data_IF_865090738954
#
_entry.id   IF_865090738954
#
_cell.length_a   1.000
_cell.length_b   1.000
_cell.length_c   1.000
_cell.angle_alpha   90.00
_cell.angle_beta   90.00
_cell.angle_gamma   90.00
#
_symmetry.space_group_name_H-M   'P 1'
#
loop_
_entity.id
_entity.type
_entity.pdbx_description
1 polymer ?
#
# COMPACT_ATOMS: atom_id res chain seq x y z
N UNK A 1 9.92 -3.60 0.44
CA UNK A 1 8.06 -3.20 -0.40
C UNK A 1 9.11 -2.40 -1.72
N UNK A 2 8.82 -2.57 -2.74
CA UNK A 2 9.49 -1.30 -3.93
C UNK A 2 7.76 -1.45 -4.67
N UNK A 3 7.81 0.06 -4.91
CA UNK A 3 6.75 0.80 -5.61
C UNK A 3 7.28 1.29 -7.06
N UNK A 4 6.38 1.07 -7.58
CA UNK A 4 6.25 1.52 -9.00
C UNK A 4 5.17 2.06 -10.04
N UNK A 5 5.09 3.51 -10.11
CA UNK A 5 4.32 4.20 -10.99
C UNK A 5 4.34 3.24 -12.51
N UNK A 6 2.58 2.88 -12.96
CA UNK A 6 2.50 2.42 -13.92
C UNK A 6 2.36 3.36 -15.21
N UNK A 7 2.84 3.30 -16.64
CA UNK A 7 2.42 4.29 -17.42
C UNK A 7 0.87 5.02 -17.89
N UNK A 8 0.43 4.14 -16.93
CA UNK A 8 -1.35 4.41 -16.84
C UNK A 8 -1.86 5.09 -15.46
N UNK A 9 -1.00 5.60 -14.62
CA UNK A 9 -1.18 6.34 -13.78
C UNK A 9 -1.43 5.58 -12.73
N UNK A 10 -1.33 4.21 -12.69
CA UNK A 10 -1.53 3.14 -11.35
C UNK A 10 -0.05 3.15 -10.84
N UNK A 11 -0.60 2.19 -9.43
CA UNK A 11 1.00 1.86 -8.67
C UNK A 11 0.84 0.71 -8.40
N UNK A 12 2.14 0.21 -8.92
CA UNK A 12 2.17 -1.51 -8.34
C UNK A 12 3.00 -1.52 -7.15
N UNK A 13 2.74 -2.29 -6.64
CA UNK A 13 3.36 -2.65 -5.01
C UNK A 13 3.87 -4.56 -5.23
N UNK A 14 5.09 -4.36 -5.16
CA UNK A 14 5.31 -5.63 -4.68
C UNK A 14 6.81 -6.43 -3.49
N UNK A 15 6.63 -7.10 -3.08
CA UNK A 15 7.26 -7.66 -2.16
C UNK A 15 8.78 -7.50 -2.29
N UNK A 16 9.68 -6.95 -2.08
CA UNK A 16 11.34 -7.07 -2.32
C UNK A 16 11.85 -8.04 -1.70
N UNK A 17 10.99 -8.95 -0.92
CA UNK A 17 11.43 -10.29 -0.39
C UNK A 17 11.71 -11.40 -1.55
N UNK A 18 10.62 -11.31 -2.34
CA UNK A 18 9.84 -11.83 -3.23
C UNK A 18 9.67 -11.12 -4.53
N UNK A 19 10.95 -11.00 -5.63
CA UNK A 19 10.83 -10.03 -6.91
C UNK A 19 10.04 -10.97 -7.86
N UNK A 20 9.56 -12.23 -7.81
CA UNK A 20 9.25 -12.98 -8.90
C UNK A 20 7.44 -12.90 -8.51
N UNK A 21 6.88 -12.62 -6.99
CA UNK A 21 5.82 -12.46 -6.97
C UNK A 21 4.71 -11.80 -7.40
N UNK A 22 3.51 -11.85 -7.25
CA UNK A 22 2.55 -11.29 -7.46
C UNK A 22 2.91 -9.37 -7.67
N UNK A 23 2.43 -8.72 -8.10
CA UNK A 23 2.41 -7.14 -7.79
C UNK A 23 0.86 -6.77 -6.81
N UNK A 24 0.29 -5.94 -6.44
CA UNK A 24 -0.93 -5.56 -6.01
C UNK A 24 -0.75 -4.49 -6.88
N UNK A 25 -2.02 -4.28 -7.75
CA UNK A 25 -1.89 -2.84 -8.52
C UNK A 25 -3.12 -2.31 -7.84
N UNK A 26 -2.66 -0.45 -7.58
CA UNK A 26 -3.99 -0.08 -6.96
C UNK A 26 -3.83 1.02 -8.07
N UNK A 27 -5.26 1.65 -8.23
CA UNK A 27 -5.45 3.03 -8.79
C UNK A 27 -5.06 4.22 -7.87
N UNK A 28 -4.83 5.60 -8.66
CA UNK A 28 -4.69 6.92 -8.00
C UNK A 28 -5.09 7.06 -6.92
N UNK A 29 -6.64 6.65 -6.78
CA UNK A 29 -8.01 7.13 -5.95
C UNK A 29 -7.46 5.89 -4.76
N UNK A 30 -7.37 4.38 -4.91
CA UNK A 30 -7.14 4.15 -3.82
C UNK A 30 -5.69 4.47 -3.15
N UNK A 31 -4.38 4.43 -3.62
CA UNK A 31 -3.46 4.53 -3.08
C UNK A 31 -3.31 5.91 -2.08
N UNK A 32 -4.17 7.14 -2.67
CA UNK A 32 -4.31 8.13 -2.12
C UNK A 32 -5.00 7.84 -0.83
N UNK A 33 -6.11 7.60 -1.09
CA UNK A 33 -7.30 7.34 0.53
C UNK A 33 -6.80 5.88 1.56
N UNK A 34 -5.88 4.78 0.74
CA UNK A 34 -4.97 4.29 1.69
C UNK A 34 -3.82 5.15 2.79
N UNK A 35 -3.40 6.33 1.90
CA UNK A 35 -2.11 6.78 1.91
C UNK A 35 -2.53 7.53 3.31
N UNK A 36 -3.94 8.08 2.92
CA UNK A 36 -4.79 9.27 4.10
C UNK A 36 -5.38 8.61 5.14
N UNK A 37 -5.63 7.74 5.17
CA UNK A 37 -6.19 6.68 6.33
C UNK A 37 -5.32 6.28 7.10
N UNK A 38 -4.14 6.09 6.54
CA UNK A 38 -2.80 6.08 7.45
C UNK A 38 -2.59 7.15 8.33
N UNK A 39 -2.26 7.84 7.59
CA UNK A 39 -2.28 9.37 8.38
C UNK A 39 -3.04 9.90 9.23
N UNK A 40 -4.32 9.42 9.29
CA UNK A 40 -5.42 9.37 9.93
C UNK A 40 -5.50 8.59 11.50
N UNK A 41 -4.59 7.20 11.67
CA UNK A 41 -4.60 6.35 12.35
C UNK A 41 -5.61 4.81 11.84
N UNK A 42 -6.16 5.12 10.86
CA UNK A 42 -6.88 4.13 10.11
C UNK A 42 -6.64 2.33 10.06
N UNK A 43 -5.25 2.61 10.03
CA UNK A 43 -4.41 1.71 9.88
C UNK A 43 -3.64 0.88 11.49
N UNK A 44 -3.94 1.53 12.13
CA UNK A 44 -3.13 1.17 13.84
C UNK A 44 -2.97 0.12 14.44
N UNK A 45 -4.48 -0.65 13.68
CA UNK A 45 -4.74 -2.43 14.11
C UNK A 45 -4.17 -3.00 13.33
N UNK A 46 -3.19 -3.03 12.24
CA UNK A 46 -2.13 -3.52 11.51
C UNK A 46 -0.85 -3.80 12.06
N UNK A 47 -1.00 -2.32 13.09
CA UNK A 47 0.52 -2.31 13.94
C UNK A 47 0.82 -3.48 15.22
N UNK A 48 -0.32 -4.22 15.61
CA UNK A 48 -0.45 -5.27 16.70
C UNK A 48 -0.72 -4.33 18.32
N UNK A 49 -0.97 -3.13 18.06
CA UNK A 49 -1.11 -2.16 19.19
C UNK A 49 -3.19 -2.28 19.21
N UNK A 50 -3.17 -3.33 19.91
CA UNK A 50 -4.59 -3.63 20.06
C UNK A 50 -4.62 -2.14 21.26
N UNK A 51 -4.97 -1.37 21.34
CA UNK A 51 -5.11 -0.48 22.51
C UNK A 51 -6.23 -1.33 23.49
N UNK A 52 -5.75 -1.33 24.08
CA UNK A 52 -6.41 -2.18 25.14
C UNK A 52 -5.87 -1.47 26.90
#
# INVERSE_FOLDING_TARGET
METKQLADGRVAVRQSADPAGPALIYTPEEITAFVAGVKQGLADHLTGHSAH
#
